data_IF_889658706820
#
_entry.id   IF_889658706820
#
_cell.length_a   1.000
_cell.length_b   1.000
_cell.length_c   1.000
_cell.angle_alpha   90.00
_cell.angle_beta   90.00
_cell.angle_gamma   90.00
#
_symmetry.space_group_name_H-M   'P 1'
#
loop_
_entity.id
_entity.type
_entity.pdbx_description
1 polymer ?
#
# COMPACT_ATOMS: atom_id res chain seq x y z
N UNK A 1 -16.43 6.76 3.81
CA UNK A 1 -16.05 6.64 2.58
C UNK A 1 -15.01 6.31 2.09
N UNK A 2 -14.08 5.16 2.59
CA UNK A 2 -12.62 4.81 2.15
C UNK A 2 -13.16 4.07 0.54
N UNK A 3 -12.51 4.69 -0.45
CA UNK A 3 -12.66 4.23 -1.47
C UNK A 3 -11.55 2.58 -1.24
N UNK A 4 -12.33 1.52 -1.51
CA UNK A 4 -11.12 0.25 -1.32
C UNK A 4 -9.89 0.55 -1.65
N UNK A 5 -8.72 0.83 -1.53
CA UNK A 5 -7.69 0.92 -1.80
C UNK A 5 -6.91 -0.09 -2.32
N UNK A 6 -7.74 -1.38 -2.20
CA UNK A 6 -7.34 -2.69 -2.15
C UNK A 6 -7.72 -3.13 -3.99
N UNK A 7 -8.68 -2.26 -4.45
CA UNK A 7 -9.45 -2.59 -5.85
C UNK A 7 -8.62 -1.94 -7.13
N UNK A 8 -8.10 -0.95 -6.86
CA UNK A 8 -7.02 0.29 -7.10
C UNK A 8 -6.56 -0.98 -8.45
N UNK A 9 -6.33 -0.38 -9.77
CA UNK A 9 -5.56 -1.14 -10.54
C UNK A 9 -4.02 -0.39 -10.38
N UNK A 10 -3.10 -1.16 -11.00
CA UNK A 10 -1.62 -0.45 -11.01
C UNK A 10 -1.61 1.21 -11.32
N UNK A 11 -2.36 1.36 -12.10
CA UNK A 11 -2.42 2.53 -13.11
C UNK A 11 -3.05 3.64 -12.29
N UNK A 12 -4.06 2.95 -11.65
CA UNK A 12 -4.92 3.96 -10.65
C UNK A 12 -4.24 3.97 -9.60
N UNK A 13 -4.05 3.59 -8.98
CA UNK A 13 -3.02 3.62 -7.37
C UNK A 13 -1.75 4.28 -8.11
N UNK A 14 -0.69 4.53 -9.16
CA UNK A 14 0.53 5.39 -9.77
C UNK A 14 0.00 6.85 -9.99
N UNK A 15 -1.72 6.85 -10.33
CA UNK A 15 -1.88 8.07 -10.64
C UNK A 15 -2.34 8.70 -9.57
N UNK A 16 -3.14 8.21 -8.34
CA UNK A 16 -3.26 8.75 -6.80
C UNK A 16 -1.84 9.06 -6.57
N UNK A 17 -0.97 8.25 -6.20
CA UNK A 17 0.20 8.81 -5.77
C UNK A 17 0.74 9.67 -5.85
N UNK A 18 0.59 10.19 -7.47
CA UNK A 18 1.39 10.99 -8.40
C UNK A 18 0.61 12.47 -7.79
N UNK A 19 -1.12 12.01 -7.67
CA UNK A 19 -1.76 13.42 -7.18
C UNK A 19 -1.52 13.68 -5.39
N UNK A 20 -0.70 12.83 -5.14
CA UNK A 20 -1.02 13.40 -3.88
C UNK A 20 -2.24 12.76 -3.18
N UNK A 21 -3.37 12.02 -3.69
CA UNK A 21 -4.48 11.64 -3.40
C UNK A 21 -4.22 10.37 -2.11
N UNK A 22 -3.06 9.90 -2.24
CA UNK A 22 -3.00 8.65 -1.64
C UNK A 22 -1.17 8.68 -1.27
N UNK A 23 -1.06 8.51 -0.14
CA UNK A 23 0.74 7.92 0.13
C UNK A 23 1.13 6.20 -0.08
N UNK A 24 1.96 5.95 -0.37
CA UNK A 24 2.78 4.70 -0.53
C UNK A 24 2.26 3.61 0.99
N UNK A 25 2.30 4.43 1.66
CA UNK A 25 1.72 4.04 3.32
C UNK A 25 0.63 3.71 3.30
N UNK A 26 -0.19 4.68 3.00
CA UNK A 26 -1.57 4.28 3.38
C UNK A 26 -2.42 3.49 2.46
N UNK A 27 -1.65 2.89 1.50
CA UNK A 27 -1.51 1.70 0.08
C UNK A 27 -1.20 0.68 0.41
N UNK A 28 -0.08 0.71 1.31
CA UNK A 28 0.65 -0.58 2.02
C UNK A 28 -0.18 -0.74 2.78
N UNK A 29 -0.19 0.15 3.60
CA UNK A 29 -1.53 -0.17 5.28
C UNK A 29 -2.63 -1.01 4.56
N UNK A 30 -3.32 -0.68 3.29
CA UNK A 30 -4.89 -1.13 3.01
C UNK A 30 -4.78 -2.81 2.55
N UNK A 31 -3.46 -3.10 1.85
CA UNK A 31 -3.05 -4.27 1.31
C UNK A 31 -2.91 -5.23 2.43
N UNK A 32 -2.18 -4.69 3.73
CA UNK A 32 -1.79 -5.33 5.37
C UNK A 32 -3.60 -5.72 5.84
N UNK A 33 -4.09 -4.83 5.58
CA UNK A 33 -5.28 -5.48 6.71
C UNK A 33 -6.37 -5.75 5.54
N UNK A 34 -6.23 -6.01 4.67
CA UNK A 34 -6.72 -7.09 3.34
C UNK A 34 -6.35 -8.65 3.66
N UNK A 35 -5.08 -8.39 3.95
CA UNK A 35 -4.60 -9.77 4.24
C UNK A 35 -4.83 -10.26 5.71
N UNK A 36 -4.57 -9.30 6.63
CA UNK A 36 -4.88 -9.81 7.58
C UNK A 36 -6.74 -10.38 7.95
N UNK A 37 -7.51 -9.89 7.71
CA UNK A 37 -8.84 -10.16 7.17
C UNK A 37 -9.18 -11.90 6.23
N UNK A 38 -8.57 -11.70 4.70
CA UNK A 38 -8.69 -12.85 4.13
C UNK A 38 -8.03 -13.83 4.40
N UNK A 39 -6.48 -13.51 4.84
CA UNK A 39 -5.14 -14.74 5.69
C UNK A 39 -6.13 -16.18 5.93
N UNK A 40 -6.85 -16.08 7.71
CA UNK A 40 -7.38 -17.01 7.76
C UNK A 40 -8.34 -18.02 7.39
N UNK A 41 -8.85 -17.33 6.00
CA UNK A 41 -9.79 -18.67 4.94
C UNK A 41 -8.91 -18.93 3.55
N UNK A 42 -7.96 -17.78 3.37
CA UNK A 42 -7.48 -18.36 2.15
C UNK A 42 -6.24 -18.61 2.26
N UNK A 43 -5.16 -18.96 3.05
CA UNK A 43 -3.77 -19.34 3.60
C UNK A 43 -2.75 -18.75 2.25
N UNK A 44 -2.72 -17.70 2.02
CA UNK A 44 -1.79 -17.69 0.65
C UNK A 44 -0.49 -17.74 1.31
N UNK A 45 -0.24 -16.57 2.33
CA UNK A 45 1.02 -16.23 2.55
C UNK A 45 1.66 -17.29 3.72
N UNK A 46 2.81 -17.37 3.56
CA UNK A 46 4.07 -18.13 4.44
C UNK A 46 4.48 -17.17 5.47
N UNK A 47 4.93 -15.94 5.22
CA UNK A 47 4.95 -15.09 5.78
C UNK A 47 4.49 -13.32 5.11
N UNK A 48 4.44 -12.84 6.51
CA UNK A 48 3.92 -11.16 6.21
C UNK A 48 4.97 -10.04 6.92
N UNK A 49 5.72 -9.60 5.87
CA UNK A 49 6.60 -8.82 6.41
C UNK A 49 6.38 -7.17 7.12
N UNK A 50 5.09 -7.35 7.00
CA UNK A 50 4.26 -6.09 7.54
C UNK A 50 5.20 -4.71 8.19
N UNK A 51 5.48 -4.51 8.98
CA UNK A 51 6.68 -3.87 9.58
C UNK A 51 8.07 -2.92 8.79
N UNK A 52 8.67 -3.78 7.56
CA UNK A 52 9.10 -3.80 6.67
C UNK A 52 8.32 -3.53 5.61
N UNK A 53 7.44 -3.63 5.03
CA UNK A 53 6.33 -3.17 4.49
C UNK A 53 6.67 -1.46 4.31
N UNK A 54 5.75 -1.38 5.84
CA UNK A 54 5.56 0.52 5.97
C UNK A 54 6.57 1.05 6.25
N UNK A 55 8.01 0.31 6.44
CA UNK A 55 8.86 1.24 6.71
C UNK A 55 9.92 1.26 4.93
N UNK A 56 9.43 0.43 3.68
CA UNK A 56 9.64 0.99 2.41
C UNK A 56 8.54 2.46 2.09
N UNK A 57 7.68 1.85 2.45
CA UNK A 57 6.51 2.41 1.81
C UNK A 57 7.02 3.66 2.41
N UNK A 58 7.15 3.67 3.94
CA UNK A 58 7.63 5.46 4.28
C UNK A 58 8.67 6.26 3.50
N UNK A 59 9.45 5.14 2.99
CA UNK A 59 10.77 5.48 2.11
C UNK A 59 10.40 6.00 0.88
N UNK A 60 9.67 5.49 0.18
CA UNK A 60 9.08 5.50 -0.90
C UNK A 60 8.52 6.86 -0.89
N UNK A 61 7.92 7.56 -0.07
CA UNK A 61 7.08 8.53 0.11
C UNK A 61 7.93 9.76 0.49
N UNK A 62 9.17 9.20 0.85
CA UNK A 62 9.87 10.19 1.08
C UNK A 62 10.72 10.80 0.08
N UNK A 63 11.09 9.90 -0.75
CA UNK A 63 11.79 9.84 -2.65
C UNK A 63 10.93 10.63 -3.09
N UNK A 64 9.74 10.76 -2.81
CA UNK A 64 8.68 10.89 -4.21
C UNK A 64 8.01 12.47 -3.35
N UNK A 65 8.33 13.33 -2.22
CA UNK A 65 8.63 14.25 -1.34
C UNK A 65 9.45 14.81 -2.06
N UNK A 66 10.63 14.11 -2.65
CA UNK A 66 12.02 14.66 -2.76
C UNK A 66 12.16 14.85 -4.57
N UNK A 67 11.09 14.56 -4.88
CA UNK A 67 11.62 14.32 -6.06
C UNK A 67 12.37 13.43 -7.24
N UNK A 68 12.42 12.46 -6.48
CA UNK A 68 13.55 11.25 -6.50
C UNK A 68 12.82 10.08 -7.43
N UNK A 69 11.38 10.12 -7.80
CA UNK A 69 10.80 9.20 -8.67
C UNK A 69 11.50 9.53 -10.10
#
# INVERSE_FOLDING_TARGET
MSSDLTSLTVLEALAALRKGEVSSRELTQACLERIERLEPQVHAFLHVAAEYALKAAAEADRARAAGEE
#
